data_IF_635398696594
#
_entry.id   IF_635398696594
#
_cell.length_a   1.000
_cell.length_b   1.000
_cell.length_c   1.000
_cell.angle_alpha   90.00
_cell.angle_beta   90.00
_cell.angle_gamma   90.00
#
_symmetry.space_group_name_H-M   'P 1'
#
loop_
_entity.id
_entity.type
_entity.pdbx_description
1 polymer ?
#
# COMPACT_ATOMS: atom_id res chain seq x y z
N UNK A 1 -0.27 -23.39 -0.88
CA UNK A 1 -1.10 -22.06 -0.37
C UNK A 1 -0.65 -20.99 -1.68
N UNK A 2 -1.81 -20.13 -1.86
CA UNK A 2 -1.86 -19.24 -3.24
C UNK A 2 -1.86 -17.65 -2.77
N UNK A 3 -0.44 -17.64 -2.90
CA UNK A 3 0.13 -16.39 -2.77
C UNK A 3 -1.03 -15.17 -2.70
N UNK A 4 -1.58 -15.06 -3.61
CA UNK A 4 -2.68 -14.31 -4.39
C UNK A 4 -3.63 -14.05 -3.15
N UNK A 5 -4.06 -15.13 -2.35
CA UNK A 5 -5.43 -15.29 -1.31
C UNK A 5 -4.24 -14.91 0.22
N UNK A 6 -3.09 -15.16 0.41
CA UNK A 6 -2.74 -14.62 1.51
C UNK A 6 -2.62 -12.62 1.64
N UNK A 7 -2.64 -12.14 0.87
CA UNK A 7 -2.35 -10.87 0.25
C UNK A 7 -3.60 -10.14 0.72
N UNK A 8 -4.40 -10.91 0.44
CA UNK A 8 -6.24 -9.93 0.18
C UNK A 8 -6.03 -10.18 1.60
N UNK A 9 -6.17 -11.59 2.23
CA UNK A 9 -6.41 -11.91 3.80
C UNK A 9 -5.56 -10.92 4.91
N UNK A 10 -4.88 -10.62 4.38
CA UNK A 10 -3.21 -9.74 5.05
C UNK A 10 -3.53 -8.18 5.31
N UNK A 11 -4.44 -7.73 3.92
CA UNK A 11 -4.51 -6.53 3.84
C UNK A 11 -5.53 -5.65 3.30
N UNK A 12 -6.74 -6.43 3.00
CA UNK A 12 -8.29 -6.03 2.91
C UNK A 12 -9.38 -6.25 4.34
N UNK A 13 -9.65 -5.15 4.43
CA UNK A 13 -11.23 -5.31 4.96
C UNK A 13 -11.88 -5.08 4.41
N UNK A 14 -13.89 -4.75 4.76
CA UNK A 14 -15.18 -4.82 4.26
C UNK A 14 -14.63 -2.81 3.58
N UNK A 15 -14.25 -2.07 3.53
CA UNK A 15 -13.93 -0.65 3.65
C UNK A 15 -12.59 -0.58 3.14
N UNK A 16 -11.78 -1.42 2.83
CA UNK A 16 -10.26 -1.10 1.89
C UNK A 16 -9.10 -1.64 2.48
N UNK A 17 -8.29 -1.40 1.56
CA UNK A 17 -8.17 -0.49 1.24
C UNK A 17 -8.54 -0.76 -0.16
N UNK A 18 -8.86 0.45 -0.97
CA UNK A 18 -9.33 0.36 -2.80
C UNK A 18 -8.12 -0.15 -3.69
N UNK A 19 -6.65 0.09 -3.06
CA UNK A 19 -5.43 0.14 -4.07
C UNK A 19 -4.22 -0.10 -3.04
N UNK A 20 -3.12 -0.98 -3.28
CA UNK A 20 -1.96 -1.39 -2.20
C UNK A 20 -0.99 -0.97 -3.66
N UNK A 21 0.03 -0.23 -3.90
CA UNK A 21 0.85 0.12 -5.12
C UNK A 21 2.23 -0.34 -4.44
N UNK A 22 3.13 -0.97 -4.82
CA UNK A 22 4.32 -1.43 -4.32
C UNK A 22 4.96 -0.99 -5.83
N UNK A 23 6.02 -0.17 -5.43
CA UNK A 23 6.82 0.66 -6.15
C UNK A 23 8.27 0.36 -6.12
N UNK A 24 8.76 -0.11 -6.92
CA UNK A 24 10.66 -0.10 -7.21
C UNK A 24 11.33 0.82 -8.24
N UNK A 25 12.04 1.54 -7.69
CA UNK A 25 12.69 2.45 -8.68
C UNK A 25 13.58 2.02 -8.12
N UNK A 26 15.12 1.63 -9.23
CA UNK A 26 16.73 0.95 -9.33
C UNK A 26 17.41 1.92 -9.04
N UNK A 27 17.12 3.09 -9.55
CA UNK A 27 18.71 4.12 -10.06
C UNK A 27 18.71 5.03 -8.55
N UNK A 28 17.46 5.13 -7.79
CA UNK A 28 17.17 5.87 -6.48
C UNK A 28 17.84 4.56 -5.59
N UNK A 29 16.88 3.39 -5.79
CA UNK A 29 16.99 2.43 -4.78
C UNK A 29 16.12 2.32 -4.06
N UNK A 30 15.14 3.40 -4.59
CA UNK A 30 13.66 3.09 -4.28
C UNK A 30 12.58 1.93 -3.90
N UNK A 31 12.14 1.62 -2.23
CA UNK A 31 11.17 1.00 -2.42
C UNK A 31 10.37 1.46 -1.73
N UNK A 32 8.88 1.38 -2.49
CA UNK A 32 7.72 2.50 -1.92
C UNK A 32 6.75 1.67 -1.73
N UNK A 33 5.47 1.91 -0.66
CA UNK A 33 4.09 1.41 -0.81
C UNK A 33 3.54 2.22 -0.88
N UNK A 34 2.18 2.86 -1.49
CA UNK A 34 1.21 3.88 -1.45
C UNK A 34 -0.09 2.70 -1.27
N UNK A 35 -0.94 3.37 -0.36
CA UNK A 35 -2.02 2.71 0.09
C UNK A 35 -2.95 3.60 -0.37
N UNK A 36 -4.07 3.53 -1.25
CA UNK A 36 -5.40 4.24 -1.19
C UNK A 36 -6.37 3.52 -0.73
N UNK A 37 -7.16 4.39 0.42
CA UNK A 37 -8.30 3.91 1.08
C UNK A 37 -9.09 4.48 -0.13
N UNK A 38 -9.24 5.00 -0.30
CA UNK A 38 -10.70 5.33 -1.38
C UNK A 38 -10.29 6.52 -2.00
N UNK A 39 -11.16 6.94 -3.42
CA UNK A 39 -10.67 7.30 -4.64
C UNK A 39 -12.25 8.22 -4.96
N UNK A 40 -13.06 8.11 -4.46
CA UNK A 40 -14.46 7.77 -4.60
C UNK A 40 -14.95 9.20 -4.95
N UNK A 41 -14.49 10.22 -4.19
CA UNK A 41 -14.69 11.46 -3.97
C UNK A 41 -13.97 12.95 -5.35
N UNK A 42 -12.54 12.00 -5.46
CA UNK A 42 -12.07 12.26 -6.88
C UNK A 42 -10.27 11.76 -6.15
N UNK A 43 -9.15 12.42 -6.40
CA UNK A 43 -7.92 11.79 -6.39
C UNK A 43 -7.53 11.91 -5.19
N UNK A 44 -7.00 11.00 -4.67
CA UNK A 44 -6.11 10.26 -3.13
C UNK A 44 -5.08 11.17 -2.63
N UNK A 45 -5.35 11.96 -1.64
CA UNK A 45 -5.00 12.85 -0.71
C UNK A 45 -4.04 11.97 0.28
N UNK A 46 -2.63 12.58 0.50
CA UNK A 46 -1.76 11.73 1.74
C UNK A 46 -0.87 11.90 2.05
N UNK A 47 -0.16 12.25 3.20
CA UNK A 47 1.41 12.45 3.41
C UNK A 47 2.15 11.47 2.59
N UNK A 48 3.18 11.81 2.90
CA UNK A 48 4.32 11.11 3.00
C UNK A 48 5.60 10.81 3.72
N UNK A 49 5.65 9.28 4.45
CA UNK A 49 6.62 9.18 5.57
C UNK A 49 7.24 8.29 5.14
N UNK A 50 9.00 8.56 5.43
CA UNK A 50 10.20 7.77 5.21
C UNK A 50 10.46 7.43 6.48
N UNK A 51 10.64 5.94 6.91
CA UNK A 51 11.01 5.37 7.79
C UNK A 51 11.79 3.74 7.25
N UNK A 52 13.12 3.52 7.61
CA UNK A 52 13.33 1.82 7.24
C UNK A 52 13.05 0.80 7.80
N UNK A 53 12.04 1.22 8.46
CA UNK A 53 11.14 -0.64 9.29
C UNK A 53 9.51 -0.37 8.62
N UNK A 54 9.49 0.15 7.89
CA UNK A 54 7.74 0.36 7.41
C UNK A 54 7.51 -0.45 6.96
N UNK A 55 6.31 -1.34 6.90
CA UNK A 55 5.70 -2.71 6.50
C UNK A 55 4.51 -2.17 5.64
N UNK A 56 4.24 -2.71 4.87
CA UNK A 56 2.80 -2.68 4.45
C UNK A 56 1.46 -2.85 5.26
N UNK A 57 1.77 -3.78 6.28
CA UNK A 57 1.03 -4.27 7.65
C UNK A 57 0.94 -2.71 8.46
N UNK A 58 1.96 -2.06 8.53
CA UNK A 58 1.33 -0.97 9.18
C UNK A 58 0.76 0.42 8.68
N UNK A 59 0.53 0.22 7.74
CA UNK A 59 0.57 1.85 6.79
C UNK A 59 -0.98 1.25 6.31
N UNK A 60 -1.86 0.37 6.07
CA UNK A 60 -2.95 0.10 5.89
C UNK A 60 -4.24 0.28 7.01
#
# INVERSE_FOLDING_TARGET
MDVSQTIFEEYTDDLGPEKIIHIYEPVAKLKAIVVIDNAAAGPAIGGVRMAPDLTTTEIR
#
